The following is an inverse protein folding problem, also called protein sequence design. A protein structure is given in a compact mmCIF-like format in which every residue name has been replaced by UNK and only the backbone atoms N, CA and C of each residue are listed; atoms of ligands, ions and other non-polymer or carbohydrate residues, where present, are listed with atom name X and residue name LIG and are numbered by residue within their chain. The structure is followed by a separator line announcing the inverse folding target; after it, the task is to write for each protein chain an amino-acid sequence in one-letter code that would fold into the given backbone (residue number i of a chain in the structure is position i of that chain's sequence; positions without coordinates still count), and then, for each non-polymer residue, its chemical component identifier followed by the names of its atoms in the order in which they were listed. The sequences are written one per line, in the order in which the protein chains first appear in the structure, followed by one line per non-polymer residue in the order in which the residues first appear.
data_IF_491278603857
#
_entry.id   IF_491278603857
#
_cell.length_a   1.000
_cell.length_b   1.000
_cell.length_c   1.000
_cell.angle_alpha   90.00
_cell.angle_beta   90.00
_cell.angle_gamma   90.00
#
_symmetry.space_group_name_H-M   'P 1'
#
loop_
_entity.id
_entity.type
_entity.pdbx_description
1 polymer ?
#
# COMPACT_ATOMS: atom_id res chain seq x y z
N UNK A 1 4.34 5.56 38.42
CA UNK A 1 5.53 5.61 38.00
C UNK A 1 5.48 6.61 36.66
N UNK A 2 5.79 7.97 36.82
CA UNK A 2 5.21 9.30 35.86
C UNK A 2 6.09 8.81 34.28
N UNK A 3 5.00 8.25 33.47
CA UNK A 3 5.47 8.22 32.40
C UNK A 3 5.34 9.86 31.80
N UNK A 4 6.25 10.49 32.04
CA UNK A 4 6.37 11.69 31.14
C UNK A 4 6.66 12.03 29.84
N UNK A 5 5.50 11.71 29.37
CA UNK A 5 5.31 11.60 27.50
C UNK A 5 5.84 12.54 27.01
N UNK A 6 6.89 12.54 26.33
CA UNK A 6 8.00 13.28 25.58
C UNK A 6 6.84 14.71 24.75
N UNK A 7 7.17 16.07 24.95
CA UNK A 7 6.38 17.13 23.72
C UNK A 7 6.51 16.25 22.80
N UNK A 8 5.26 17.26 22.07
CA UNK A 8 4.99 16.40 20.85
C UNK A 8 6.15 17.57 19.92
N UNK A 9 6.56 18.75 20.47
CA UNK A 9 7.44 19.49 19.75
C UNK A 9 8.80 18.96 19.69
N UNK A 10 9.31 17.67 20.62
CA UNK A 10 10.58 17.27 20.69
C UNK A 10 10.43 16.22 19.47
N UNK A 11 9.36 15.31 19.71
CA UNK A 11 8.85 14.75 18.41
C UNK A 11 8.71 14.80 17.17
N UNK A 12 8.37 15.64 17.01
CA UNK A 12 8.02 16.56 15.77
C UNK A 12 10.14 17.06 15.13
N UNK A 13 10.43 17.48 16.09
CA UNK A 13 11.98 17.65 15.50
C UNK A 13 12.93 16.45 14.90
N UNK A 14 12.43 15.61 16.19
CA UNK A 14 13.58 14.17 15.64
C UNK A 14 12.62 13.45 14.71
N UNK A 15 11.14 14.02 14.22
CA UNK A 15 10.81 13.60 12.79
C UNK A 15 11.63 14.07 11.46
N UNK A 16 12.28 15.00 11.92
CA UNK A 16 12.86 15.91 10.80
C UNK A 16 14.48 15.49 10.68
N UNK A 17 14.68 14.33 11.55
CA UNK A 17 16.17 14.05 11.44
C UNK A 17 16.84 13.48 10.48
N UNK A 18 18.07 13.91 9.94
CA UNK A 18 18.86 13.22 8.82
C UNK A 18 18.95 10.98 9.12
N UNK A 19 19.18 11.21 10.49
CA UNK A 19 19.04 9.55 11.12
C UNK A 19 17.39 8.83 10.95
N UNK A 20 17.17 8.03 9.98
CA UNK A 20 16.34 7.31 9.67
C UNK A 20 15.79 7.02 11.84
N UNK A 21 16.91 5.85 12.15
CA UNK A 21 16.58 5.11 13.57
C UNK A 21 16.47 6.54 14.40
N UNK A 22 16.72 7.80 14.34
CA UNK A 22 15.95 8.98 15.40
C UNK A 22 14.61 9.36 14.60
N UNK A 23 14.53 8.94 13.45
CA UNK A 23 12.83 9.23 13.40
C UNK A 23 11.74 7.90 13.24
N UNK A 24 12.58 6.81 13.55
CA UNK A 24 11.67 5.27 13.87
C UNK A 24 11.64 6.04 15.13
N UNK A 25 12.37 5.92 16.40
CA UNK A 25 12.59 6.07 17.71
C UNK A 25 11.37 6.97 18.22
N UNK A 26 11.51 7.96 17.00
CA UNK A 26 10.23 9.32 17.65
C UNK A 26 8.62 9.44 17.11
N UNK A 27 8.47 7.93 16.27
CA UNK A 27 7.49 7.19 16.47
C UNK A 27 6.80 6.31 17.67
N UNK A 28 7.69 5.63 17.93
CA UNK A 28 7.91 4.76 18.59
C UNK A 28 7.26 5.69 20.65
N UNK A 29 7.88 6.93 20.36
CA UNK A 29 7.50 7.93 21.34
C UNK A 29 6.58 8.55 21.31
N UNK A 30 5.27 8.63 20.22
CA UNK A 30 4.53 8.39 20.62
C UNK A 30 2.64 7.88 20.71
N UNK A 31 3.64 6.93 21.29
CA UNK A 31 2.47 5.77 21.92
C UNK A 31 1.50 6.77 23.03
N UNK A 32 0.10 5.83 23.13
CA UNK A 32 -0.81 6.76 23.91
C UNK A 32 -0.64 8.07 23.44
N UNK A 33 -0.13 9.09 22.35
CA UNK A 33 -0.73 10.78 22.31
C UNK A 33 -1.29 10.28 21.36
N UNK A 34 -2.39 11.91 21.16
CA UNK A 34 -3.09 12.13 19.73
C UNK A 34 -2.16 12.93 19.18
N UNK A 35 -2.01 11.76 18.14
CA UNK A 35 -0.65 12.21 16.86
C UNK A 35 -1.88 12.92 15.62
N UNK A 36 -1.35 14.68 15.41
CA UNK A 36 -2.27 14.78 14.16
C UNK A 36 -2.06 14.10 12.55
N UNK A 37 -3.30 14.32 12.41
CA UNK A 37 -3.30 13.30 10.52
C UNK A 37 -2.19 13.30 9.82
N UNK A 38 -1.81 14.86 9.53
CA UNK A 38 -0.68 15.69 8.66
C UNK A 38 0.32 14.65 9.20
N UNK A 39 0.81 14.33 10.91
CA UNK A 39 2.35 14.03 10.88
C UNK A 39 1.93 12.38 10.53
N UNK A 40 1.38 11.59 10.88
CA UNK A 40 1.05 10.46 10.44
C UNK A 40 1.10 10.29 9.22
N UNK A 41 0.82 10.95 7.97
CA UNK A 41 0.60 10.99 7.12
C UNK A 41 2.33 11.19 6.44
N UNK A 42 2.86 12.23 6.64
CA UNK A 42 4.35 12.50 6.34
C UNK A 42 5.12 11.23 6.73
N UNK A 43 4.96 10.31 7.90
CA UNK A 43 5.20 9.47 8.45
C UNK A 43 5.40 8.30 7.35
N UNK A 44 4.55 8.53 7.43
CA UNK A 44 3.77 7.31 6.03
C UNK A 44 4.31 7.26 4.78
N UNK A 45 4.90 8.23 4.21
CA UNK A 45 5.33 9.09 2.81
C UNK A 45 6.63 9.12 3.09
N UNK A 46 7.62 8.46 4.75
CA UNK A 46 9.46 8.88 4.45
C UNK A 46 9.93 7.88 3.53
N UNK A 47 10.77 8.44 3.34
CA UNK A 47 12.16 7.87 2.22
C UNK A 47 12.06 6.79 2.72
N UNK A 48 12.90 6.29 4.21
CA UNK A 48 13.15 5.33 4.29
C UNK A 48 11.82 4.06 4.84
N UNK A 49 11.85 3.18 4.54
CA UNK A 49 10.98 2.01 4.41
C UNK A 49 11.03 1.60 5.84
N UNK A 50 12.15 1.69 7.21
CA UNK A 50 11.99 1.27 8.11
C UNK A 50 10.77 2.48 8.62
N UNK A 51 11.15 3.93 8.57
CA UNK A 51 10.46 4.60 9.60
C UNK A 51 9.06 4.79 8.83
N UNK A 52 8.55 3.89 7.51
CA UNK A 52 7.02 3.97 7.20
C UNK A 52 6.23 2.83 7.86
N UNK A 53 7.33 1.15 7.82
CA UNK A 53 6.54 0.33 8.51
C UNK A 53 7.09 0.65 10.23
N UNK A 54 7.92 1.33 10.77
CA UNK A 54 7.58 1.49 12.71
C UNK A 54 6.30 2.46 12.18
N UNK A 55 5.75 3.43 11.31
CA UNK A 55 4.54 4.17 11.77
C UNK A 55 3.41 3.32 11.38
N UNK A 56 2.83 2.58 10.47
CA UNK A 56 1.99 1.59 10.17
C UNK A 56 1.87 0.93 11.43
N UNK A 57 2.67 0.09 12.13
CA UNK A 57 2.91 -0.64 13.08
C UNK A 57 2.78 0.24 14.46
N UNK A 58 2.80 1.31 14.73
CA UNK A 58 2.89 2.07 15.87
C UNK A 58 1.10 2.62 15.94
N UNK A 59 0.85 2.87 14.60
CA UNK A 59 -0.94 3.45 14.11
C UNK A 59 -1.96 2.09 14.55
N UNK A 60 -1.62 0.58 13.88
CA UNK A 60 -1.84 -0.27 14.30
C UNK A 60 -2.33 -0.68 15.87
N UNK A 61 -1.06 -0.69 16.35
CA UNK A 61 -0.66 -1.07 17.61
C UNK A 61 -1.89 0.24 18.34
N UNK A 62 -2.11 1.46 18.29
CA UNK A 62 -2.29 2.61 19.13
C UNK A 62 -3.72 2.22 18.89
N UNK A 63 -4.62 1.72 17.93
CA UNK A 63 -5.98 1.42 17.12
C UNK A 63 -6.29 3.07 16.50
N UNK A 64 -5.21 3.64 15.84
CA UNK A 64 -5.22 4.99 14.79
C UNK A 64 -5.42 4.61 13.81
N UNK A 65 -6.87 4.82 12.89
CA UNK A 65 -7.21 4.28 11.59
C UNK A 65 -6.14 5.16 10.63
N UNK A 66 -5.64 4.33 9.88
CA UNK A 66 -4.85 4.50 8.67
C UNK A 66 -5.59 5.83 7.72
N UNK A 67 -4.85 7.39 7.57
CA UNK A 67 -5.61 7.75 6.07
C UNK A 67 -5.59 6.70 5.26
N UNK A 68 -7.20 7.13 4.79
CA UNK A 68 -7.22 7.15 3.47
C UNK A 68 -6.52 7.75 2.05
N UNK A 69 -5.67 7.21 1.75
CA UNK A 69 -4.80 8.23 0.61
C UNK A 69 -5.16 7.41 -0.57
N UNK A 70 -5.90 8.50 -1.47
CA UNK A 70 -5.32 7.93 -3.05
C UNK A 70 -5.22 8.87 -4.01
N UNK A 71 -3.96 8.90 -4.49
CA UNK A 71 -3.25 9.37 -5.82
C UNK A 71 -3.98 9.60 -6.63
N UNK A 72 -4.83 8.47 -6.89
CA UNK A 72 -6.01 9.07 -8.49
C UNK A 72 -7.22 7.71 -8.05
N UNK A 73 -8.18 8.55 -8.24
CA UNK A 73 -9.42 7.59 -8.51
C UNK A 73 -9.35 6.58 -9.57
N UNK A 74 -9.31 4.70 -9.47
CA UNK A 74 -9.18 4.37 -9.90
C UNK A 74 -10.32 4.11 -11.09
N UNK A 75 -10.32 3.54 -12.70
CA UNK A 75 -12.03 3.66 -13.33
C UNK A 75 -12.50 2.13 -11.93
N UNK A 76 -13.61 1.93 -12.92
CA UNK A 76 -14.57 0.76 -12.58
C UNK A 76 -14.07 -0.42 -12.18
N UNK A 77 -13.11 -0.77 -13.56
CA UNK A 77 -12.32 -1.88 -13.60
C UNK A 77 -11.16 -1.61 -13.83
N UNK A 78 -10.00 -2.19 -12.90
CA UNK A 78 -8.87 -2.71 -13.19
C UNK A 78 -8.23 -3.96 -13.51
N UNK A 79 -6.87 -4.09 -14.14
CA UNK A 79 -6.18 -4.79 -15.15
C UNK A 79 -5.07 -5.45 -14.09
N UNK A 80 -4.34 -6.16 -14.31
CA UNK A 80 -3.09 -6.72 -13.89
C UNK A 80 -2.55 -8.24 -14.60
N UNK A 81 -1.66 -8.02 -15.27
CA UNK A 81 -0.94 -9.13 -15.97
C UNK A 81 -0.32 -10.15 -15.12
N UNK A 82 -0.47 -10.83 -15.35
CA UNK A 82 0.07 -12.54 -14.44
C UNK A 82 0.67 -13.29 -15.66
N UNK A 83 1.29 -14.52 -15.45
CA UNK A 83 1.94 -14.95 -16.01
C UNK A 83 1.07 -15.47 -17.88
N UNK A 84 1.91 -16.28 -17.82
CA UNK A 84 1.41 -16.63 -19.35
C UNK A 84 0.50 -15.69 -20.24
N UNK A 85 0.18 -14.24 -19.51
CA UNK A 85 -0.41 -12.97 -20.57
C UNK A 85 -1.26 -13.40 -20.08
N UNK A 86 -1.77 -14.01 -18.77
CA UNK A 86 -3.68 -14.12 -18.15
C UNK A 86 -3.64 -12.79 -17.96
N UNK A 87 -5.21 -11.93 -17.88
CA UNK A 87 -4.89 -10.89 -17.36
C UNK A 87 -6.18 -11.00 -16.59
N UNK A 88 -6.00 -10.73 -15.09
CA UNK A 88 -6.66 -10.55 -14.14
C UNK A 88 -7.57 -9.38 -14.01
N UNK A 89 -8.94 -8.95 -13.80
CA UNK A 89 -10.21 -7.86 -13.69
C UNK A 89 -10.71 -7.47 -12.47
N UNK A 90 -9.95 -6.54 -12.13
CA UNK A 90 -10.41 -6.40 -10.47
C UNK A 90 -11.05 -5.00 -10.36
N UNK A 91 -12.06 -4.99 -9.13
CA UNK A 91 -12.14 -3.45 -8.73
C UNK A 91 -11.62 -3.60 -7.68
N UNK A 92 -11.78 -1.61 -6.83
CA UNK A 92 -10.74 -1.14 -6.13
C UNK A 92 -11.87 -0.76 -5.37
N UNK A 93 -12.27 -0.81 -4.26
CA UNK A 93 -13.59 -0.29 -2.77
C UNK A 93 -12.79 0.77 -2.71
N UNK A 94 -13.95 1.77 -2.47
CA UNK A 94 -13.68 2.97 -2.00
C UNK A 94 -13.05 3.46 -0.97
N UNK A 95 -12.81 2.04 -0.18
CA UNK A 95 -12.36 2.45 1.17
C UNK A 95 -10.83 2.11 1.58
N UNK A 96 -10.13 1.48 -0.45
CA UNK A 96 -9.22 1.08 -0.31
C UNK A 96 -7.93 2.41 -0.38
N UNK A 97 -6.77 1.96 0.11
CA UNK A 97 -5.80 3.25 -0.20
C UNK A 97 -5.02 3.49 -1.77
N UNK A 98 -4.55 3.99 -2.36
CA UNK A 98 -4.34 3.83 -3.92
C UNK A 98 -2.71 4.80 -4.22
N UNK A 99 -2.30 4.15 -4.66
CA UNK A 99 -0.89 4.70 -5.21
C UNK A 99 -0.23 4.40 -6.77
N UNK A 100 0.07 5.65 -7.13
CA UNK A 100 0.27 5.73 -8.65
C UNK A 100 0.01 6.91 -9.44
N UNK A 101 -0.08 6.75 -11.07
CA UNK A 101 -0.29 7.46 -11.45
C UNK A 101 -1.45 6.58 -13.08
N UNK A 102 -2.46 7.26 -13.52
CA UNK A 102 -3.41 6.86 -14.21
C UNK A 102 -2.77 6.18 -15.89
N UNK A 103 -1.34 6.56 -16.33
CA UNK A 103 -0.89 6.14 -17.19
C UNK A 103 0.06 5.38 -16.72
N UNK A 104 0.54 4.95 -16.05
CA UNK A 104 1.17 3.74 -15.35
C UNK A 104 1.01 2.72 -14.34
N UNK A 105 1.67 2.02 -13.55
CA UNK A 105 1.52 1.20 -12.82
C UNK A 105 1.18 1.51 -11.27
N UNK A 106 0.27 1.37 -10.81
CA UNK A 106 -0.73 1.78 -9.74
C UNK A 106 -0.52 0.69 -8.46
N UNK A 107 -0.82 0.88 -7.15
CA UNK A 107 -1.04 -0.14 -6.53
C UNK A 107 -1.58 0.18 -5.05
N UNK A 108 -2.51 -0.72 -4.50
CA UNK A 108 -3.83 -0.73 -3.98
C UNK A 108 -3.47 -2.08 -2.50
N UNK A 109 -3.81 -1.34 -1.66
CA UNK A 109 -3.81 -2.34 -0.61
C UNK A 109 -5.25 -3.37 -0.60
N UNK A 110 -6.31 -3.07 -1.30
CA UNK A 110 -7.28 -4.08 -1.41
C UNK A 110 -7.87 -4.29 -2.63
N UNK A 111 -8.59 -5.28 -3.20
CA UNK A 111 -9.01 -5.12 -4.52
C UNK A 111 -10.06 -6.87 -4.59
N UNK A 112 -10.81 -6.58 -5.28
CA UNK A 112 -12.15 -7.95 -5.46
C UNK A 112 -11.53 -8.16 -7.03
N UNK A 113 -11.78 -9.37 -6.85
CA UNK A 113 -10.88 -9.54 -8.77
C UNK A 113 -12.28 -10.50 -9.04
N UNK A 114 -12.99 -9.87 -9.93
CA UNK A 114 -13.58 -9.74 -11.04
C UNK A 114 -13.78 -11.17 -11.63
N UNK A 115 -13.17 -10.95 -12.32
CA UNK A 115 -12.65 -11.97 -13.75
C UNK A 115 -10.98 -12.25 -13.82
N UNK A 116 -10.97 -13.40 -14.74
CA UNK A 116 -9.78 -14.09 -14.91
C UNK A 116 -9.91 -14.17 -16.59
N UNK A 117 -8.98 -13.26 -17.05
CA UNK A 117 -9.13 -13.57 -18.76
C UNK A 117 -7.91 -14.31 -19.04
N UNK A 118 -8.20 -15.65 -19.69
CA UNK A 118 -6.96 -16.30 -20.50
C UNK A 118 -7.15 -17.29 -19.23
N UNK A 119 -6.12 -18.42 -19.86
CA UNK A 119 -6.01 -19.53 -18.94
C UNK A 119 -4.32 -20.36 -19.03
N UNK A 120 -3.73 -20.47 -17.92
CA UNK A 120 -2.40 -21.20 -17.38
C UNK A 120 -3.04 -22.50 -17.22
N UNK A 121 -1.56 -23.35 -17.39
CA UNK A 121 -2.32 -25.22 -17.65
C UNK A 121 -3.26 -25.54 -17.53
N UNK A 122 -3.86 -25.02 -18.10
CA UNK A 122 -5.55 -25.66 -17.96
C UNK A 122 -6.39 -25.06 -16.68
N UNK A 123 -6.38 -24.42 -16.20
CA UNK A 123 -6.93 -23.49 -15.43
C UNK A 123 -6.76 -22.22 -15.25
N UNK A 124 -8.25 -21.54 -15.45
CA UNK A 124 -8.80 -20.14 -15.02
C UNK A 124 -7.89 -19.46 -13.96
N UNK A 125 -6.70 -19.38 -14.02
CA UNK A 125 -6.10 -18.51 -12.77
C UNK A 125 -4.95 -17.62 -13.13
N UNK A 126 -5.15 -16.41 -12.52
CA UNK A 126 -3.98 -15.48 -12.66
C UNK A 126 -2.79 -15.95 -11.08
N UNK A 127 -1.71 -16.08 -12.03
CA UNK A 127 -0.55 -16.18 -11.33
C UNK A 127 0.33 -15.18 -11.23
N UNK A 128 0.85 -14.41 -10.07
CA UNK A 128 1.52 -13.18 -9.80
C UNK A 128 3.28 -13.48 -11.17
N UNK A 129 2.96 -12.76 -11.42
CA UNK A 129 4.61 -12.24 -12.04
C UNK A 129 5.53 -12.21 -11.37
N UNK A 130 5.87 -11.64 -10.25
CA UNK A 130 7.07 -10.96 -9.15
C UNK A 130 7.49 -11.87 -8.74
N UNK A 131 6.15 -13.42 -7.80
CA UNK A 131 6.91 -14.21 -7.29
C UNK A 131 6.58 -15.32 -7.08
N UNK A 132 5.72 -15.51 -8.28
CA UNK A 132 5.07 -16.93 -9.52
C UNK A 132 3.92 -18.17 -8.38
N UNK A 133 3.81 -17.16 -6.88
CA UNK A 133 3.37 -17.67 -5.56
C UNK A 133 1.90 -17.76 -5.74
N UNK A 134 1.59 -16.00 -5.53
CA UNK A 134 0.57 -15.79 -5.54
C UNK A 134 -0.81 -15.89 -6.56
N UNK A 135 -1.96 -16.48 -6.20
CA UNK A 135 -2.66 -16.78 -7.15
C UNK A 135 -4.19 -15.88 -6.62
N UNK A 136 -4.70 -15.86 -7.98
CA UNK A 136 -5.73 -14.98 -7.87
C UNK A 136 -6.96 -15.64 -8.79
N UNK A 137 -8.38 -15.74 -8.40
CA UNK A 137 -9.19 -16.62 -8.69
C UNK A 137 -10.88 -15.53 -9.02
N UNK A 138 -11.50 -15.83 -9.69
CA UNK A 138 -12.95 -14.54 -9.67
C UNK A 138 -13.46 -14.87 -8.88
N UNK A 139 -13.45 -13.81 -7.68
CA UNK A 139 -14.38 -13.63 -6.43
C UNK A 139 -13.70 -13.51 -5.43
N UNK A 140 -12.40 -13.56 -5.70
CA UNK A 140 -11.20 -13.49 -4.26
C UNK A 140 -11.40 -11.59 -3.89
N UNK A 141 -10.89 -11.82 -2.96
CA UNK A 141 -10.87 -10.67 -2.37
C UNK A 141 -9.55 -10.79 -2.21
N UNK A 142 -8.26 -9.49 -2.52
CA UNK A 142 -7.06 -9.26 -1.95
C UNK A 142 -6.84 -8.32 -1.03
N UNK A 143 -6.07 -8.74 0.27
CA UNK A 143 -5.64 -7.54 0.99
C UNK A 143 -4.40 -7.55 1.28
N UNK A 144 -3.71 -6.37 1.10
CA UNK A 144 -2.44 -6.10 1.37
C UNK A 144 -2.23 -5.82 3.09
N UNK A 145 -1.50 -6.47 4.22
CA UNK A 145 -2.09 -5.53 5.55
C UNK A 145 -0.74 -4.88 5.71
N UNK A 146 0.08 -5.17 4.77
CA UNK A 146 1.88 -4.54 4.52
C UNK A 146 1.92 -3.29 3.56
N UNK A 147 0.91 -2.82 3.12
CA UNK A 147 0.63 -1.81 2.03
C UNK A 147 1.75 -0.83 2.28
N UNK A 148 2.62 -0.42 1.12
CA UNK A 148 3.66 0.48 1.20
C UNK A 148 3.09 2.55 0.83
N UNK A 149 2.80 3.02 1.95
CA UNK A 149 2.27 4.73 1.45
C UNK A 149 3.53 5.15 0.95
N UNK A 150 4.51 4.57 0.52
CA UNK A 150 5.56 5.96 -0.71
C UNK A 150 4.51 5.86 -2.09
N UNK A 151 5.38 6.77 -2.41
CA UNK A 151 5.02 6.66 -4.07
C UNK A 151 5.86 5.74 -5.09
N UNK A 152 6.81 4.78 -3.78
CA UNK A 152 7.97 4.31 -5.26
C UNK A 152 6.68 2.97 -5.59
N UNK A 153 7.12 2.84 -7.10
CA UNK A 153 6.45 2.07 -7.88
C UNK A 153 6.00 0.57 -7.87
N UNK A 154 7.36 0.20 -7.38
CA UNK A 154 7.56 -1.26 -7.76
C UNK A 154 7.73 -2.15 -5.62
N UNK A 155 6.94 -1.18 -4.85
CA UNK A 155 6.78 -1.66 -3.27
C UNK A 155 5.28 -2.24 -2.92
N UNK A 156 5.11 -2.77 -1.97
CA UNK A 156 4.29 -3.72 -1.49
C UNK A 156 2.86 -3.19 -2.15
N UNK A 157 1.91 -3.74 -2.48
CA UNK A 157 0.56 -3.93 -2.94
C UNK A 157 0.09 -4.34 -3.47
N UNK A 158 -1.46 -4.81 -4.07
CA UNK A 158 -1.18 -5.48 -5.28
C UNK A 158 -1.02 -4.21 -6.32
N UNK A 159 -0.74 -4.75 -7.50
CA UNK A 159 0.08 -3.58 -8.46
C UNK A 159 -1.64 -3.78 -9.57
N UNK A 160 -1.84 -2.58 -10.42
CA UNK A 160 -3.10 -2.67 -11.09
C UNK A 160 -2.53 -1.76 -12.02
N UNK A 161 -2.75 -1.88 -13.62
CA UNK A 161 -2.98 -1.02 -14.59
C UNK A 161 -4.79 -0.38 -14.44
N UNK A 162 -4.44 1.06 -14.96
CA UNK A 162 -6.15 1.38 -15.16
C UNK A 162 -6.52 1.20 -16.42
N UNK A 163 -5.98 0.32 -17.32
CA UNK A 163 -6.54 -0.09 -18.85
C UNK A 163 -6.08 -1.21 -18.97
N UNK A 164 -6.87 -2.23 -20.13
CA UNK A 164 -6.42 -3.72 -20.05
C UNK A 164 -5.01 -3.56 -21.13
N UNK A 165 -4.75 -2.11 -22.35
CA UNK A 165 -3.86 -2.49 -23.02
C UNK A 165 -2.73 -2.39 -21.83
N UNK A 166 -2.62 -1.33 -20.83
CA UNK A 166 -1.19 -0.79 -19.94
C UNK A 166 -1.07 -2.07 -19.56
N UNK A 167 -1.73 -3.39 -19.19
CA UNK A 167 -1.56 -4.08 -18.82
C UNK A 167 -1.15 -5.43 -19.24
N UNK A 168 -1.83 -5.45 -20.25
CA UNK A 168 -1.11 -6.48 -22.18
C UNK A 168 0.15 -5.45 -22.49
N UNK A 169 0.37 -4.60 -22.00
CA UNK A 169 2.09 -3.90 -22.43
C UNK A 169 2.73 -4.30 -22.13
N UNK A 170 2.25 -4.13 -20.53
CA UNK A 170 3.93 -4.40 -19.44
C UNK A 170 4.54 -5.66 -19.41
N UNK A 171 5.87 -4.85 -19.38
CA UNK A 171 6.99 -6.39 -19.87
C UNK A 171 7.58 -6.46 -18.46
#
# INVERSE_FOLDING_TARGET
MNNKSLPLEVIERWLRDNDYDVRAAAMNACQGKDVPLEVIERWLRDNDWRVRAAAMNACQRNGIPLPLIRTIEPPELVYKKCVGGVIVVATIPPDAQVRGAANGKCRTDKAHIVEVIGDFAGENVGISIWDRRTTYYAGDDVVVDDFDYSNEECSRGYHFFCTREQAENYN
#
